data_IF_258143310965
#
_entry.id   IF_258143310965
#
_cell.length_a   1.000
_cell.length_b   1.000
_cell.length_c   1.000
_cell.angle_alpha   90.00
_cell.angle_beta   90.00
_cell.angle_gamma   90.00
#
_symmetry.space_group_name_H-M   'P 1'
#
loop_
_entity.id
_entity.type
_entity.pdbx_description
1 polymer ?
#
# COMPACT_ATOMS: atom_id res chain seq x y z
N UNK A 1 0.03 22.83 -6.21
CA UNK A 1 0.94 22.31 -6.69
C UNK A 1 2.18 23.42 -6.22
N UNK A 2 3.25 23.11 -5.08
CA UNK A 2 4.65 23.67 -4.70
C UNK A 2 5.52 23.43 -5.46
N UNK A 3 6.49 23.21 -6.23
CA UNK A 3 7.38 22.07 -6.66
C UNK A 3 8.79 23.04 -5.84
N UNK A 4 9.25 22.48 -5.07
CA UNK A 4 10.64 22.35 -4.98
C UNK A 4 11.47 21.29 -5.40
N UNK A 5 12.65 21.55 -5.54
CA UNK A 5 14.02 20.97 -6.55
C UNK A 5 14.14 19.44 -6.34
N UNK A 6 13.93 19.28 -4.75
CA UNK A 6 14.07 17.74 -4.17
C UNK A 6 12.87 16.73 -4.05
N UNK A 7 11.77 17.64 -3.78
CA UNK A 7 10.32 17.72 -3.04
C UNK A 7 9.31 18.09 -4.22
N UNK A 8 7.84 17.06 -3.75
CA UNK A 8 6.78 17.35 -4.71
C UNK A 8 5.90 17.16 -3.75
N UNK A 9 5.13 17.73 -3.34
CA UNK A 9 3.87 18.29 -2.64
C UNK A 9 2.44 17.82 -3.27
N UNK A 10 1.69 17.71 -2.56
CA UNK A 10 0.34 17.48 -3.80
C UNK A 10 -0.64 17.60 -2.49
N UNK A 11 -1.23 18.82 -3.14
CA UNK A 11 -2.92 19.25 -2.54
C UNK A 11 -4.08 19.34 -2.94
N UNK A 12 -4.34 19.20 -2.02
CA UNK A 12 -6.66 19.00 -2.04
C UNK A 12 -6.82 19.76 -1.40
N UNK A 13 -7.18 21.07 -2.55
CA UNK A 13 -7.61 22.96 -1.63
C UNK A 13 -6.77 23.70 -1.47
N UNK A 14 -7.08 23.57 -0.21
CA UNK A 14 -5.76 24.04 0.60
C UNK A 14 -4.86 22.91 1.76
N UNK A 15 -5.25 22.01 2.08
CA UNK A 15 -4.59 20.65 2.75
C UNK A 15 -4.16 20.19 1.91
N UNK A 16 -2.54 19.92 2.72
CA UNK A 16 -1.45 19.15 1.95
C UNK A 16 -1.96 17.67 1.96
N UNK A 17 -1.82 16.62 1.47
CA UNK A 17 -2.83 15.15 1.37
C UNK A 17 -1.56 14.38 0.67
N UNK A 18 -0.52 14.55 0.54
CA UNK A 18 0.82 14.03 0.12
C UNK A 18 1.92 14.43 0.21
N UNK A 19 3.23 14.39 0.08
CA UNK A 19 4.50 14.67 0.12
C UNK A 19 5.81 13.49 -0.20
N UNK A 20 6.64 13.77 -1.25
CA UNK A 20 7.22 12.82 -1.78
C UNK A 20 8.42 13.56 -2.31
N UNK A 21 9.70 12.99 -1.80
CA UNK A 21 11.06 13.14 -2.59
C UNK A 21 11.03 12.75 -4.26
N UNK A 22 11.55 13.49 -4.98
CA UNK A 22 12.06 13.29 -6.26
C UNK A 22 12.52 12.23 -6.47
N UNK A 23 12.26 11.70 -7.63
CA UNK A 23 13.13 10.67 -8.39
C UNK A 23 13.80 11.15 -9.56
N UNK A 24 15.01 11.37 -9.52
CA UNK A 24 15.62 11.59 -11.05
C UNK A 24 15.88 10.57 -11.44
N UNK A 25 15.74 11.12 -13.06
CA UNK A 25 15.86 9.49 -14.16
C UNK A 25 14.90 9.33 -14.85
N UNK A 26 15.09 8.34 -15.77
CA UNK A 26 13.81 7.81 -16.40
C UNK A 26 13.19 6.51 -15.79
N UNK A 27 12.39 6.35 -16.15
CA UNK A 27 11.37 4.78 -15.14
C UNK A 27 11.59 5.20 -14.03
N UNK A 28 11.59 5.88 -13.14
CA UNK A 28 11.46 5.39 -11.39
C UNK A 28 9.99 5.96 -11.44
N UNK A 29 9.59 4.98 -10.32
CA UNK A 29 8.90 4.40 -10.02
C UNK A 29 8.69 5.01 -8.22
N UNK A 30 7.91 5.60 -7.28
CA UNK A 30 7.56 5.87 -5.64
C UNK A 30 6.35 5.16 -5.88
N UNK A 31 6.50 3.36 -5.35
CA UNK A 31 5.64 3.11 -5.22
C UNK A 31 4.99 2.48 -3.70
N UNK A 32 4.55 3.59 -3.05
CA UNK A 32 4.03 3.38 -1.68
C UNK A 32 2.70 2.02 -1.56
N UNK A 33 2.88 1.13 -1.17
CA UNK A 33 1.87 -0.01 -1.38
C UNK A 33 0.68 0.92 -0.70
N UNK A 34 0.22 1.79 0.26
CA UNK A 34 -0.14 2.31 1.20
C UNK A 34 -0.75 2.98 0.19
N UNK A 35 -0.78 3.50 -1.12
CA UNK A 35 -2.09 4.65 -1.71
C UNK A 35 -2.55 3.53 -2.47
N UNK A 36 -2.26 2.55 -2.49
CA UNK A 36 -2.78 1.09 -3.83
C UNK A 36 -3.52 0.22 -3.04
N UNK A 37 -3.87 0.19 -1.36
CA UNK A 37 -4.64 -0.33 -0.64
C UNK A 37 -6.13 -0.45 -1.00
N UNK A 38 -6.75 1.06 -0.65
CA UNK A 38 -8.15 1.54 -1.16
C UNK A 38 -8.37 0.85 -2.45
N UNK A 39 -7.56 0.62 -3.55
CA UNK A 39 -7.55 0.77 -5.13
C UNK A 39 -8.07 -1.13 -5.37
N UNK A 40 -7.05 -1.84 -4.59
CA UNK A 40 -7.21 -3.35 -4.68
C UNK A 40 -8.32 -3.71 -3.58
N UNK A 41 -8.27 -3.11 -2.54
CA UNK A 41 -9.77 -3.25 -1.53
C UNK A 41 -11.10 -3.72 -2.67
N UNK A 42 -10.98 -2.49 -3.53
CA UNK A 42 -12.32 -2.35 -4.71
C UNK A 42 -12.04 -3.88 -6.03
N UNK A 43 -10.98 -4.20 -6.25
CA UNK A 43 -10.95 -5.26 -7.04
C UNK A 43 -9.88 -6.13 -6.21
N UNK A 44 -9.70 -6.87 -5.45
CA UNK A 44 -9.20 -7.82 -4.80
C UNK A 44 -8.29 -9.19 -5.50
N UNK A 45 -8.65 -8.91 -6.48
CA UNK A 45 -8.18 -9.83 -7.63
C UNK A 45 -6.87 -9.74 -7.96
N UNK A 46 -6.62 -8.35 -8.01
CA UNK A 46 -5.48 -7.98 -8.98
C UNK A 46 -4.18 -7.53 -7.78
N UNK A 47 -4.46 -8.09 -6.32
CA UNK A 47 -4.07 -8.59 -5.30
C UNK A 47 -2.47 -9.31 -5.58
N UNK A 48 -2.50 -10.35 -6.01
CA UNK A 48 -1.74 -11.36 -6.85
C UNK A 48 -0.92 -10.55 -7.83
N UNK A 49 -1.74 -9.61 -8.35
CA UNK A 49 -0.66 -8.84 -9.91
C UNK A 49 -0.30 -7.78 -10.06
N UNK A 50 -0.87 -7.29 -8.57
CA UNK A 50 -0.33 -5.74 -8.24
C UNK A 50 1.19 -5.63 -7.97
N UNK A 51 1.94 -5.07 -8.57
CA UNK A 51 3.22 -4.37 -8.44
C UNK A 51 3.91 -4.25 -7.18
N UNK A 52 3.09 -2.86 -6.85
CA UNK A 52 3.10 -2.58 -5.65
C UNK A 52 3.18 -3.72 -4.44
N UNK A 53 2.19 -4.60 -4.25
CA UNK A 53 2.00 -5.73 -3.29
C UNK A 53 3.47 -6.66 -3.18
N UNK A 54 3.69 -6.75 -4.60
CA UNK A 54 4.87 -8.28 -4.89
C UNK A 54 6.11 -7.25 -4.46
N UNK A 55 6.68 -6.39 -4.78
CA UNK A 55 7.21 -5.86 -4.05
C UNK A 55 7.48 -5.49 -2.55
N UNK A 56 6.18 -5.07 -1.62
CA UNK A 56 6.11 -5.17 -0.68
C UNK A 56 6.26 -6.84 -0.21
N UNK A 57 5.83 -7.24 -0.20
CA UNK A 57 5.55 -8.77 0.19
C UNK A 57 7.30 -9.41 0.34
N UNK A 58 7.84 -9.04 -0.38
CA UNK A 58 9.13 -9.38 0.00
C UNK A 58 10.41 -8.74 0.98
N UNK A 59 9.37 -7.92 1.49
CA UNK A 59 10.22 -7.37 2.51
C UNK A 59 9.18 -7.13 4.20
N UNK A 60 7.97 -8.33 3.92
CA UNK A 60 6.99 -8.03 5.15
C UNK A 60 7.42 -9.07 5.89
N UNK A 61 6.92 -8.99 6.86
CA UNK A 61 7.75 -10.71 7.84
C UNK A 61 6.78 -11.28 7.65
N UNK A 62 7.01 -12.62 8.02
CA UNK A 62 6.76 -13.82 7.37
C UNK A 62 4.89 -14.29 8.46
N UNK A 63 4.90 -13.41 9.59
CA UNK A 63 3.33 -13.56 10.35
C UNK A 63 2.63 -12.67 9.43
N UNK A 64 2.89 -11.98 8.31
CA UNK A 64 1.46 -11.37 7.25
C UNK A 64 0.96 -12.64 6.51
N UNK A 65 2.34 -12.64 5.71
CA UNK A 65 2.10 -14.06 5.09
C UNK A 65 1.17 -15.25 5.74
N UNK A 66 1.16 -15.85 7.01
CA UNK A 66 0.73 -16.28 7.85
C UNK A 66 -0.56 -16.02 8.08
N UNK A 67 -0.88 -14.43 8.25
CA UNK A 67 -2.22 -14.02 8.48
C UNK A 67 -3.24 -14.01 7.01
N UNK A 68 -2.73 -13.90 5.68
CA UNK A 68 -3.26 -13.73 4.90
C UNK A 68 -3.58 -15.24 4.75
N UNK A 69 -3.10 -15.59 4.75
CA UNK A 69 -3.09 -17.55 4.51
C UNK A 69 -4.62 -18.14 5.27
N UNK A 70 -4.44 -17.53 6.62
CA UNK A 70 -5.46 -17.76 7.63
C UNK A 70 -6.92 -17.24 7.19
N UNK A 71 -7.03 -15.92 6.60
CA UNK A 71 -7.82 -15.24 5.73
C UNK A 71 -8.46 -16.19 4.77
N UNK A 72 -7.95 -16.51 3.90
CA UNK A 72 -8.55 -16.96 2.64
C UNK A 72 -8.78 -18.72 3.12
N UNK A 73 -8.25 -19.01 4.02
CA UNK A 73 -8.80 -20.35 4.08
C UNK A 73 -10.20 -20.30 5.05
N UNK A 74 -10.32 -19.20 5.99
CA UNK A 74 -11.56 -18.96 7.00
C UNK A 74 -12.55 -18.55 5.82
N UNK A 75 -12.16 -17.49 4.48
CA UNK A 75 -13.64 -17.38 4.66
C UNK A 75 -12.94 -17.38 3.04
N UNK A 76 -13.11 -18.01 2.10
CA UNK A 76 -12.47 -17.70 0.63
C UNK A 76 -11.15 -16.90 0.30
N UNK A 77 -10.76 -16.94 -0.81
CA UNK A 77 -9.69 -16.29 -1.23
C UNK A 77 -10.17 -14.94 -1.77
N UNK A 78 -11.33 -14.27 -2.43
CA UNK A 78 -11.74 -13.01 -2.39
C UNK A 78 -12.00 -12.44 -1.27
N UNK A 79 -12.45 -12.95 -0.11
CA UNK A 79 -13.01 -12.12 0.93
C UNK A 79 -12.17 -12.12 2.10
N UNK A 80 -10.92 -13.30 1.70
CA UNK A 80 -10.27 -13.27 2.95
C UNK A 80 -9.20 -11.93 2.44
N UNK A 81 -8.81 -11.76 1.20
CA UNK A 81 -8.05 -10.86 0.71
C UNK A 81 -8.18 -9.41 1.20
N UNK A 82 -9.70 -9.67 0.97
CA UNK A 82 -10.24 -8.08 1.28
C UNK A 82 -10.06 -7.71 3.01
N UNK A 83 -10.47 -8.88 4.03
CA UNK A 83 -10.33 -9.03 5.25
C UNK A 83 -8.41 -8.56 5.80
N UNK A 84 -8.04 -8.99 4.77
CA UNK A 84 -6.30 -9.05 5.12
C UNK A 84 -6.07 -7.15 4.60
N UNK A 85 -6.78 -7.15 3.32
CA UNK A 85 -6.26 -5.64 3.12
C UNK A 85 -6.51 -4.56 4.24
N UNK A 86 -7.84 -5.00 4.38
CA UNK A 86 -8.49 -4.22 5.84
C UNK A 86 -7.44 -4.10 6.96
N UNK A 87 -7.31 -5.43 7.36
CA UNK A 87 -5.79 -5.05 8.52
C UNK A 87 -4.27 -3.94 7.78
N UNK A 88 -3.92 -4.12 6.42
CA UNK A 88 -3.12 -3.44 6.39
C UNK A 88 -3.14 -2.21 6.25
N UNK A 89 -4.37 -1.75 6.16
CA UNK A 89 -5.11 -0.47 6.15
C UNK A 89 -4.96 0.49 7.61
N UNK A 90 -5.20 -0.59 8.33
CA UNK A 90 -5.07 -0.39 10.07
C UNK A 90 -3.69 -0.36 10.43
N UNK A 91 -2.62 -1.17 9.93
CA UNK A 91 -1.13 -0.92 10.14
C UNK A 91 -0.71 0.26 10.15
N UNK A 92 -1.19 0.94 8.83
CA UNK A 92 -1.12 2.62 8.43
C UNK A 92 -1.06 3.53 9.73
N UNK A 93 -2.25 3.60 9.99
CA UNK A 93 -3.09 4.26 11.14
C UNK A 93 -1.99 4.51 12.44
N UNK A 94 -1.62 3.43 12.68
CA UNK A 94 -0.64 3.38 14.09
C UNK A 94 0.89 2.62 13.29
N UNK A 95 2.32 3.43 12.63
CA UNK A 95 3.25 3.44 13.05
C UNK A 95 3.34 2.51 14.43
N UNK A 96 3.75 1.07 14.31
CA UNK A 96 4.86 0.49 15.25
C UNK A 96 5.56 1.12 15.97
N UNK A 97 5.48 2.34 16.86
CA UNK A 97 6.78 2.81 17.78
C UNK A 97 6.13 1.50 18.69
N UNK A 98 7.73 1.04 18.50
CA UNK A 98 8.44 0.05 19.19
C UNK A 98 9.93 0.95 20.21
#
# INVERSE_FOLDING_TARGET
MVLYVDEVEIFYGSKKIASHGRLFGNNKWSLLPEHYLELILKRPQAFESARVIRQWRSNWPVCLERLLDKFCQKQGYTKGVKEFILVLMLYKGHSAEA
#
